data_IF_120382910666
#
_entry.id   IF_120382910666
#
_cell.length_a   1.000
_cell.length_b   1.000
_cell.length_c   1.000
_cell.angle_alpha   90.00
_cell.angle_beta   90.00
_cell.angle_gamma   90.00
#
_symmetry.space_group_name_H-M   'P 1'
#
loop_
_entity.id
_entity.type
_entity.pdbx_description
1 polymer ?
#
# COMPACT_ATOMS: atom_id res chain seq x y z
N UNK A 1 -3.03 9.82 -9.96
CA UNK A 1 -2.44 8.39 -10.29
C UNK A 1 -2.39 8.32 -11.96
N UNK A 2 -2.87 8.57 -12.90
CA UNK A 2 -3.56 8.09 -14.36
C UNK A 2 -2.97 9.22 -14.64
N UNK A 3 -2.81 9.87 -14.40
CA UNK A 3 -1.79 11.30 -14.67
C UNK A 3 -0.23 11.48 -14.60
N UNK A 4 0.18 10.75 -14.07
CA UNK A 4 0.98 10.08 -13.94
C UNK A 4 1.73 9.15 -14.52
N UNK A 5 0.64 8.26 -15.50
CA UNK A 5 1.51 7.28 -15.98
C UNK A 5 2.27 7.24 -16.77
N UNK A 6 3.27 5.84 -16.67
CA UNK A 6 4.19 6.09 -17.93
C UNK A 6 4.39 4.85 -18.49
N UNK A 7 3.36 4.03 -18.38
CA UNK A 7 3.19 2.73 -19.09
C UNK A 7 1.66 2.04 -19.53
N UNK A 8 2.74 1.93 -20.80
CA UNK A 8 1.22 0.94 -21.49
C UNK A 8 1.03 -0.51 -21.05
N UNK A 9 -0.05 -1.06 -20.88
CA UNK A 9 -0.96 -2.27 -20.39
C UNK A 9 -1.79 -2.88 -20.96
N UNK A 10 -1.94 -4.30 -20.98
CA UNK A 10 -3.51 -4.39 -21.88
C UNK A 10 -4.80 -4.36 -21.14
N UNK A 11 -4.58 -4.33 -19.19
CA UNK A 11 -5.34 -4.60 -18.47
C UNK A 11 -5.08 -3.88 -17.09
N UNK A 12 -6.10 -3.02 -16.57
CA UNK A 12 -6.19 -2.46 -15.72
C UNK A 12 -6.61 -3.37 -14.20
N UNK A 13 -5.90 -3.92 -13.14
CA UNK A 13 -6.34 -4.58 -12.04
C UNK A 13 -6.65 -4.07 -10.67
N UNK A 14 -7.23 -3.99 -9.94
CA UNK A 14 -7.09 -4.01 -8.27
C UNK A 14 -6.80 -5.10 -7.62
N UNK A 15 -6.82 -4.81 -6.24
CA UNK A 15 -6.15 -5.22 -5.22
C UNK A 15 -7.61 -5.14 -4.42
N UNK A 16 -8.15 -6.11 -4.50
CA UNK A 16 -9.39 -5.95 -3.98
C UNK A 16 -9.37 -6.11 -2.17
N UNK A 17 -10.33 -5.51 -1.44
CA UNK A 17 -11.81 -3.72 -1.95
C UNK A 17 -10.85 -2.54 -1.91
N UNK A 18 -9.58 -2.77 -1.23
CA UNK A 18 -9.14 -1.52 -1.01
C UNK A 18 -8.50 -0.41 -2.46
N UNK A 19 -7.71 -1.11 -3.61
CA UNK A 19 -7.35 -0.87 -4.89
C UNK A 19 -8.67 -0.72 -5.87
N UNK A 20 -9.82 -1.18 -5.27
CA UNK A 20 -11.12 -0.99 -6.80
C UNK A 20 -11.26 0.21 -7.21
N UNK A 21 -11.84 1.58 -6.07
CA UNK A 21 -12.03 2.57 -6.52
C UNK A 21 -10.70 3.48 -7.42
N UNK A 22 -9.46 3.30 -7.03
CA UNK A 22 -8.39 3.96 -7.43
C UNK A 22 -8.26 3.44 -8.90
N UNK A 23 -8.07 1.94 -9.52
CA UNK A 23 -8.26 1.51 -10.35
C UNK A 23 -9.47 1.72 -11.19
N UNK A 24 -10.49 1.72 -10.71
CA UNK A 24 -11.53 2.07 -11.87
C UNK A 24 -11.15 3.64 -12.33
N UNK A 25 -11.04 4.36 -11.20
CA UNK A 25 -10.95 6.02 -12.09
C UNK A 25 -9.29 5.79 -12.96
N UNK A 26 -8.18 5.21 -12.35
CA UNK A 26 -7.30 5.36 -13.54
C UNK A 26 -7.95 4.70 -14.82
N UNK A 27 -8.27 3.09 -14.63
CA UNK A 27 -8.99 2.66 -16.02
C UNK A 27 -9.70 3.55 -17.11
N UNK A 28 -10.52 4.57 -16.51
CA UNK A 28 -11.79 5.10 -17.01
C UNK A 28 -10.69 6.32 -17.58
N UNK A 29 -9.92 7.25 -16.91
CA UNK A 29 -9.00 8.17 -17.25
C UNK A 29 -8.05 8.15 -18.40
N UNK A 30 -7.67 7.14 -18.29
CA UNK A 30 -6.79 6.31 -19.44
C UNK A 30 -7.36 5.41 -20.69
N UNK A 31 -8.87 5.25 -20.79
CA UNK A 31 -9.20 4.74 -21.50
C UNK A 31 -9.26 3.20 -21.50
N UNK A 32 -8.89 2.08 -20.30
CA UNK A 32 -8.21 1.21 -20.29
C UNK A 32 -9.20 -0.09 -20.08
N UNK A 33 -8.76 -0.94 -20.33
CA UNK A 33 -10.32 -2.04 -19.59
C UNK A 33 -9.73 -2.26 -18.37
N UNK A 34 -11.40 -2.19 -16.98
CA UNK A 34 -10.99 -2.75 -15.98
C UNK A 34 -11.41 -3.80 -15.68
N UNK A 35 -10.14 -4.48 -14.62
CA UNK A 35 -10.78 -6.12 -15.19
C UNK A 35 -10.32 -6.84 -13.45
N UNK A 36 -11.25 -7.62 -13.32
CA UNK A 36 -11.35 -8.37 -12.02
C UNK A 36 -10.40 -9.68 -11.86
N UNK A 37 -8.60 -9.20 -12.37
CA UNK A 37 -7.87 -9.85 -12.48
C UNK A 37 -7.67 -11.01 -11.26
N UNK A 38 -7.73 -9.78 -9.76
CA UNK A 38 -7.48 -11.00 -8.29
C UNK A 38 -9.33 -11.06 -7.76
N UNK A 39 -9.43 -11.58 -7.41
CA UNK A 39 -10.78 -12.64 -6.77
C UNK A 39 -10.44 -12.82 -5.21
N UNK A 40 -11.20 -12.03 -4.23
CA UNK A 40 -10.89 -11.90 -3.00
C UNK A 40 -12.25 -12.96 -2.46
N UNK A 41 -11.76 -13.46 -1.28
CA UNK A 41 -12.55 -14.58 -0.86
C UNK A 41 -12.95 -13.98 0.62
N UNK A 42 -14.19 -13.56 0.68
CA UNK A 42 -15.11 -12.94 1.83
C UNK A 42 -14.92 -13.87 3.16
N UNK A 43 -14.92 -15.14 2.65
CA UNK A 43 -14.81 -16.41 4.38
C UNK A 43 -13.87 -16.48 5.08
N UNK A 44 -12.50 -15.61 4.58
CA UNK A 44 -11.92 -15.39 5.14
C UNK A 44 -11.48 -13.91 5.47
N UNK A 45 -11.33 -14.12 6.62
CA UNK A 45 -11.45 -12.57 7.98
C UNK A 45 -9.73 -12.12 7.74
N UNK A 46 -9.46 -10.87 8.43
CA UNK A 46 -8.59 -10.21 8.61
C UNK A 46 -7.32 -10.70 8.74
N UNK A 47 -6.05 -10.98 7.98
CA UNK A 47 -5.48 -11.92 8.48
C UNK A 47 -3.75 -11.50 9.20
N UNK A 48 -3.71 -10.10 9.27
CA UNK A 48 -2.83 -9.28 9.74
C UNK A 48 -2.93 -9.48 11.43
N UNK A 49 -3.77 -9.77 11.78
CA UNK A 49 -4.49 -9.93 13.42
C UNK A 49 -3.84 -11.38 13.71
N UNK A 50 -3.46 -12.00 12.72
CA UNK A 50 -2.91 -13.51 13.22
C UNK A 50 -1.93 -13.74 13.31
N UNK A 51 -1.24 -14.34 14.75
CA UNK A 51 0.00 -14.00 15.86
C UNK A 51 1.16 -14.78 14.75
N UNK A 52 1.12 -15.93 13.74
CA UNK A 52 1.95 -16.47 13.45
C UNK A 52 2.31 -16.08 11.85
N UNK A 53 3.81 -15.80 11.23
CA UNK A 53 3.96 -15.34 9.85
C UNK A 53 3.53 -16.90 8.84
N UNK A 54 3.94 -17.91 9.57
CA UNK A 54 3.35 -19.06 8.83
C UNK A 54 1.65 -18.93 8.15
N UNK A 55 0.86 -18.90 9.45
CA UNK A 55 -0.53 -18.55 9.45
C UNK A 55 -0.91 -17.16 8.39
N UNK A 56 -0.64 -15.88 8.60
CA UNK A 56 -0.56 -14.76 7.76
C UNK A 56 0.19 -15.18 6.63
N UNK A 57 1.03 -15.47 5.82
CA UNK A 57 1.56 -16.61 4.89
C UNK A 57 0.30 -17.07 3.68
N UNK A 58 -0.19 -18.49 4.72
CA UNK A 58 -1.58 -19.19 4.39
C UNK A 58 -2.55 -17.89 3.77
N UNK A 59 -3.09 -17.24 4.76
CA UNK A 59 -4.15 -16.44 5.04
C UNK A 59 -4.33 -15.87 3.54
N UNK A 60 -3.08 -14.91 3.10
CA UNK A 60 -2.84 -14.15 2.08
C UNK A 60 -3.54 -15.12 0.57
N UNK A 61 -3.17 -16.65 0.46
CA UNK A 61 -3.36 -17.95 -0.32
C UNK A 61 -5.03 -18.22 -0.59
N UNK A 62 -5.34 -17.73 0.83
CA UNK A 62 -6.96 -18.57 1.32
C UNK A 62 -7.77 -16.75 0.74
N UNK A 63 -6.74 -15.51 0.78
CA UNK A 63 -7.72 -14.45 0.85
C UNK A 63 -8.02 -14.13 -0.68
N UNK A 64 -6.91 -14.30 -1.04
CA UNK A 64 -6.96 -13.78 -2.90
C UNK A 64 -6.82 -14.93 -3.98
N UNK A 65 -7.15 -14.84 -4.85
CA UNK A 65 -6.94 -16.11 -6.16
C UNK A 65 -6.90 -14.92 -7.32
N UNK A 66 -5.93 -15.21 -8.18
CA UNK A 66 -5.70 -14.87 -9.51
C UNK A 66 -6.96 -15.72 -10.80
N UNK A 67 -7.50 -14.87 -11.30
CA UNK A 67 -8.12 -15.32 -12.68
C UNK A 67 -7.31 -15.53 -13.66
N UNK A 68 -7.07 -16.51 -14.19
CA UNK A 68 -6.13 -17.17 -14.84
C UNK A 68 -6.62 -16.84 -16.34
N UNK A 69 -7.79 -16.68 -16.69
CA UNK A 69 -8.28 -16.47 -17.97
C UNK A 69 -8.28 -15.18 -18.43
N UNK A 70 -8.38 -14.08 -17.24
CA UNK A 70 -8.22 -12.82 -17.40
C UNK A 70 -6.72 -12.52 -17.88
N UNK A 71 -5.65 -12.93 -16.70
CA UNK A 71 -4.45 -12.79 -16.73
C UNK A 71 -3.67 -13.50 -17.60
N UNK A 72 -3.64 -14.19 -17.80
CA UNK A 72 -2.93 -15.10 -18.72
C UNK A 72 -2.68 -14.40 -19.99
N UNK A 73 -0.91 -14.34 -20.42
CA UNK A 73 -0.37 -13.62 -21.25
C UNK A 73 -0.36 -11.80 -21.50
N UNK A 74 -1.15 -11.23 -20.61
CA UNK A 74 -1.58 -10.01 -20.11
C UNK A 74 -0.72 -8.99 -19.43
N UNK A 75 -0.16 -8.23 -20.29
CA UNK A 75 0.55 -6.65 -19.43
C UNK A 75 -0.39 -6.29 -18.40
N UNK A 76 -0.19 -6.40 -17.15
CA UNK A 76 -1.01 -5.97 -16.21
C UNK A 76 -0.54 -4.14 -15.62
N UNK A 77 -1.56 -3.76 -15.40
CA UNK A 77 -1.35 -2.73 -14.45
C UNK A 77 -2.09 -3.06 -12.83
N UNK A 78 -1.63 -3.45 -12.15
CA UNK A 78 -1.86 -3.61 -10.55
C UNK A 78 -1.71 -2.43 -9.75
N UNK A 79 -3.50 -1.95 -9.03
CA UNK A 79 -3.23 -0.57 -8.69
C UNK A 79 -3.28 -1.22 -7.14
N UNK A 80 -2.92 -1.41 -6.00
CA UNK A 80 -3.32 -0.93 -4.77
C UNK A 80 -3.44 0.52 -4.39
N UNK A 81 -4.05 0.70 -2.69
CA UNK A 81 -4.39 1.69 -1.97
C UNK A 81 -2.59 2.34 -1.07
N UNK A 82 -2.05 1.05 -1.16
CA UNK A 82 -0.83 1.44 0.21
C UNK A 82 0.29 0.16 -0.28
N UNK A 83 1.52 0.74 0.10
CA UNK A 83 2.65 -0.25 0.10
C UNK A 83 3.21 0.11 1.94
N UNK A 84 3.30 -0.56 2.33
CA UNK A 84 3.83 -0.61 3.74
C UNK A 84 4.93 -1.57 4.17
N UNK A 85 4.75 -2.84 4.27
CA UNK A 85 5.83 -3.75 4.66
C UNK A 85 6.38 -4.57 3.12
N UNK A 86 5.70 -4.05 1.74
CA UNK A 86 5.40 -5.10 1.22
C UNK A 86 5.47 -6.63 0.97
N UNK A 87 5.14 -6.91 1.63
CA UNK A 87 5.06 -8.76 1.99
C UNK A 87 3.90 -8.97 1.13
N UNK A 88 2.76 -8.33 1.33
CA UNK A 88 1.31 -8.80 0.46
C UNK A 88 1.57 -8.12 -1.15
N UNK A 89 1.95 -7.34 -0.98
CA UNK A 89 2.18 -7.08 -2.84
C UNK A 89 3.97 -7.93 -3.62
N UNK A 90 4.53 -8.32 -3.04
CA UNK A 90 5.72 -9.60 -3.11
C UNK A 90 4.30 -11.20 -3.54
N UNK A 91 3.48 -11.35 -2.67
CA UNK A 91 3.08 -12.17 -2.99
C UNK A 91 1.78 -12.19 -3.92
N UNK A 92 1.27 -11.11 -4.17
CA UNK A 92 0.16 -10.43 -5.07
C UNK A 92 0.89 -10.92 -6.38
N UNK A 93 2.11 -10.00 -6.33
CA UNK A 93 2.92 -9.95 -7.85
C UNK A 93 3.47 -11.66 -8.67
N UNK A 94 3.80 -11.80 -7.19
CA UNK A 94 3.75 -13.38 -8.18
C UNK A 94 2.82 -14.58 -8.36
N UNK A 95 1.54 -14.38 -7.80
CA UNK A 95 0.35 -14.99 -7.89
C UNK A 95 0.20 -14.63 -9.39
N UNK A 96 0.17 -12.98 -9.40
CA UNK A 96 0.12 -12.99 -11.07
C UNK A 96 0.52 -13.55 -11.57
N UNK A 97 2.23 -13.92 -11.82
CA UNK A 97 2.78 -14.33 -12.11
C UNK A 97 2.97 -15.77 -13.11
N UNK A 98 2.68 -16.02 -11.44
CA UNK A 98 2.32 -18.16 -11.46
C UNK A 98 1.03 -18.22 -12.17
N UNK A 99 -0.07 -17.23 -12.34
CA UNK A 99 -1.24 -17.39 -13.24
C UNK A 99 -0.69 -17.13 -14.70
N UNK A 100 0.06 -16.25 -15.20
CA UNK A 100 0.54 -16.41 -16.36
C UNK A 100 0.94 -15.03 -17.15
N UNK A 101 0.87 -14.13 -16.15
CA UNK A 101 0.55 -12.36 -16.39
C UNK A 101 2.27 -12.79 -17.24
N UNK A 102 2.40 -11.79 -18.30
CA UNK A 102 3.38 -11.16 -19.02
C UNK A 102 4.34 -10.45 -18.01
N UNK A 103 3.61 -9.30 -17.93
CA UNK A 103 4.13 -8.07 -17.08
C UNK A 103 2.87 -7.60 -16.15
N UNK A 104 4.05 -7.26 -14.93
CA UNK A 104 3.22 -6.81 -13.88
C UNK A 104 3.71 -5.20 -13.48
N UNK A 105 3.17 -4.37 -13.70
CA UNK A 105 3.19 -2.83 -13.26
C UNK A 105 2.36 -2.36 -12.11
N UNK A 106 3.55 -2.42 -10.80
CA UNK A 106 2.36 -1.82 -9.65
C UNK A 106 2.19 -0.06 -9.11
N UNK A 107 1.03 0.16 -9.19
CA UNK A 107 0.89 1.42 -9.02
C UNK A 107 -0.17 1.71 -7.58
N UNK A 108 0.77 2.47 -7.15
CA UNK A 108 0.08 2.98 -5.79
C UNK A 108 -0.35 3.84 -5.44
N UNK A 109 -1.81 4.34 -5.07
CA UNK A 109 -2.63 4.81 -4.94
C UNK A 109 -2.29 5.95 -3.98
N UNK A 110 -1.48 5.99 -2.94
CA UNK A 110 -0.69 6.91 -2.09
C UNK A 110 1.00 7.33 -2.02
N UNK A 111 1.39 8.14 -1.41
CA UNK A 111 2.60 8.40 -1.55
C UNK A 111 3.33 7.60 -0.72
N UNK A 112 4.71 7.27 -0.88
CA UNK A 112 5.51 6.64 -0.08
C UNK A 112 5.06 6.81 1.14
N UNK A 113 5.00 5.46 2.13
CA UNK A 113 4.36 5.72 3.70
C UNK A 113 5.96 5.45 4.21
N UNK A 114 6.91 7.06 4.78
CA UNK A 114 8.56 6.56 5.16
C UNK A 114 8.46 7.38 6.70
N UNK A 115 7.26 7.85 7.65
CA UNK A 115 6.72 7.92 8.69
C UNK A 115 6.05 6.87 9.58
N UNK A 116 6.08 6.59 10.65
CA UNK A 116 5.01 6.24 11.36
C UNK A 116 3.81 7.08 11.99
N UNK A 117 2.64 5.76 12.51
CA UNK A 117 1.66 7.15 12.78
C UNK A 117 2.09 7.16 14.56
N UNK A 118 1.68 8.33 15.31
CA UNK A 118 1.54 8.32 16.62
C UNK A 118 -0.06 8.76 17.07
N UNK A 119 -1.00 9.48 16.44
CA UNK A 119 -2.25 9.32 16.48
C UNK A 119 -3.15 8.69 16.35
N UNK A 120 -3.12 7.35 16.81
CA UNK A 120 -4.44 6.42 16.44
C UNK A 120 -4.24 5.38 15.39
N UNK A 121 -3.39 5.64 14.41
CA UNK A 121 -3.29 4.51 13.06
C UNK A 121 -1.87 3.49 13.88
N UNK A 122 -2.70 2.15 13.36
CA UNK A 122 -1.51 1.06 14.06
C UNK A 122 -0.46 1.05 12.88
N UNK A 123 0.66 1.71 12.40
CA UNK A 123 1.21 1.91 11.83
C UNK A 123 2.50 0.91 12.37
N UNK A 124 3.69 0.30 11.54
CA UNK A 124 4.48 -0.37 11.85
C UNK A 124 5.70 0.42 12.60
N UNK A 125 6.66 0.54 13.07
CA UNK A 125 7.84 1.28 13.25
C UNK A 125 8.39 1.62 12.19
N UNK A 126 9.48 2.61 12.27
CA UNK A 126 10.07 3.01 10.87
C UNK A 126 11.17 1.94 10.39
N UNK A 127 11.61 1.10 10.57
CA UNK A 127 12.26 0.12 10.52
C UNK A 127 11.53 -0.87 9.52
N UNK A 128 10.38 -1.28 10.27
CA UNK A 128 9.40 -2.11 9.32
C UNK A 128 8.46 -1.34 7.64
N UNK A 129 8.67 0.01 8.19
CA UNK A 129 8.34 0.69 6.86
C UNK A 129 9.72 0.50 5.81
N UNK A 130 9.04 0.48 4.65
CA UNK A 130 9.43 -0.34 3.59
C UNK A 130 10.48 1.09 2.87
N UNK A 131 9.43 1.53 2.05
CA UNK A 131 9.77 3.10 1.72
C UNK A 131 11.09 4.09 2.28
N UNK A 132 10.63 3.72 3.83
CA UNK A 132 11.66 4.52 5.05
C UNK A 132 13.08 3.74 4.73
N UNK A 133 13.40 2.48 4.01
CA UNK A 133 14.28 2.00 4.40
C UNK A 133 15.16 1.41 2.58
N UNK A 134 14.36 1.62 1.91
CA UNK A 134 14.54 1.35 0.43
C UNK A 134 14.54 2.22 -0.90
N UNK A 135 15.00 2.53 -1.60
CA UNK A 135 14.40 3.19 -2.76
C UNK A 135 13.60 2.50 -3.62
N UNK A 136 12.90 3.17 -4.19
CA UNK A 136 12.11 2.37 -5.11
C UNK A 136 12.16 1.64 -6.39
N UNK A 137 13.54 1.73 -6.91
CA UNK A 137 13.76 0.71 -7.48
C UNK A 137 14.54 -0.43 -6.77
N UNK A 138 14.74 -0.24 -5.28
CA UNK A 138 14.95 -1.88 -4.64
C UNK A 138 13.51 -2.41 -3.88
N UNK A 139 12.43 -1.73 -3.85
CA UNK A 139 11.22 -2.13 -3.37
C UNK A 139 10.77 -2.85 -4.67
N UNK A 140 10.72 -2.22 -6.20
CA UNK A 140 10.24 -3.09 -7.38
C UNK A 140 10.56 -4.22 -7.57
N UNK A 141 12.04 -4.35 -6.79
CA UNK A 141 13.11 -5.64 -7.17
C UNK A 141 12.64 -6.25 -5.95
N UNK A 142 12.50 -6.27 -5.26
CA UNK A 142 11.93 -6.98 -3.76
C UNK A 142 10.22 -7.63 -3.95
N UNK A 143 9.44 -6.74 -4.70
CA UNK A 143 8.67 -7.47 -4.89
C UNK A 143 8.20 -7.78 -6.16
N UNK A 144 9.13 -8.00 -6.80
CA UNK A 144 9.35 -8.71 -8.44
C UNK A 144 8.44 -8.21 -9.04
N UNK A 145 7.79 -6.91 -8.92
CA UNK A 145 7.43 -6.19 -10.52
C UNK A 145 8.17 -5.97 -11.43
N UNK A 146 7.82 -5.53 -12.53
CA UNK A 146 8.19 -5.10 -14.21
C UNK A 146 8.64 -3.46 -13.51
N UNK A 147 7.82 -2.81 -12.97
CA UNK A 147 8.08 -1.59 -12.11
C UNK A 147 7.20 -1.18 -11.41
N UNK A 148 7.31 0.30 -10.20
CA UNK A 148 6.56 0.43 -9.33
C UNK A 148 6.76 2.27 -9.19
N UNK A 149 5.32 2.28 -9.16
CA UNK A 149 5.16 3.83 -8.62
C UNK A 149 4.17 4.09 -7.87
N UNK A 150 4.85 5.19 -7.03
CA UNK A 150 3.71 5.43 -5.80
C UNK A 150 2.91 7.21 -6.74
N UNK A 151 1.88 7.23 -6.08
CA UNK A 151 0.99 8.84 -6.17
C UNK A 151 2.28 9.99 -5.65
N UNK A 152 2.12 10.52 -6.37
CA UNK A 152 2.72 11.93 -6.44
C UNK A 152 2.36 12.19 -4.73
N UNK A 153 3.35 13.10 -3.92
CA UNK A 153 2.64 13.79 -2.50
C UNK A 153 1.95 15.28 -3.18
N UNK A 154 2.32 15.69 -4.33
CA UNK A 154 1.19 16.88 -5.54
C UNK A 154 0.37 16.37 -5.71
N UNK A 155 0.09 15.00 -6.89
CA UNK A 155 -0.82 14.18 -7.13
C UNK A 155 -2.17 14.07 -6.27
N UNK A 156 -1.51 13.63 -4.63
CA UNK A 156 -2.49 13.32 -3.42
C UNK A 156 -3.03 14.88 -3.52
N UNK A 157 -2.45 15.26 -3.02
CA UNK A 157 -3.70 17.02 -2.66
C UNK A 157 -4.12 17.75 -4.18
N UNK A 158 -4.19 17.52 -4.93
CA UNK A 158 -4.54 17.45 -6.29
C UNK A 158 -5.88 16.68 -6.78
N UNK A 159 -5.54 15.33 -6.48
CA UNK A 159 -7.25 14.47 -6.06
C UNK A 159 -8.14 14.73 -5.30
N UNK A 160 -8.04 15.72 -4.13
CA UNK A 160 -9.05 16.09 -3.82
C UNK A 160 -8.89 17.59 -3.40
N UNK A 161 -8.48 18.18 -4.89
CA UNK A 161 -9.03 19.44 -5.13
C UNK A 161 -8.05 20.47 -4.35
N UNK A 162 -6.85 20.25 -4.18
CA UNK A 162 -5.93 21.40 -3.61
C UNK A 162 -4.84 21.68 -5.03
N UNK A 163 -4.23 22.83 -4.87
CA UNK A 163 -3.04 22.70 -5.89
C UNK A 163 -1.89 22.26 -5.92
N UNK A 164 -1.80 23.00 -4.72
CA UNK A 164 -0.37 22.13 -3.95
C UNK A 164 -0.57 22.05 -2.27
N UNK A 165 0.37 21.29 -1.41
CA UNK A 165 0.31 21.48 0.03
C UNK A 165 1.21 22.87 0.16
N UNK A 166 0.29 23.61 1.35
CA UNK A 166 0.34 24.75 2.18
C UNK A 166 2.03 23.97 3.30
N UNK A 167 2.94 24.81 2.82
CA UNK A 167 4.12 24.27 3.93
C UNK A 167 3.90 24.75 5.28
N UNK A 168 3.36 25.81 5.34
CA UNK A 168 3.04 26.39 6.71
C UNK A 168 1.80 25.84 7.38
N UNK A 169 0.73 25.34 6.92
CA UNK A 169 -0.37 25.03 7.59
C UNK A 169 -0.78 23.86 6.42
N UNK A 170 -0.47 22.78 6.56
CA UNK A 170 -0.98 21.32 5.48
C UNK A 170 -2.32 21.34 5.87
N UNK A 171 -2.74 21.45 4.45
CA UNK A 171 -4.29 20.95 4.68
C UNK A 171 -4.59 19.51 4.95
N UNK A 172 -3.63 18.41 5.12
CA UNK A 172 -3.90 17.26 5.53
C UNK A 172 -3.15 17.12 6.48
N UNK A 173 -2.99 16.14 7.35
CA UNK A 173 -2.45 15.44 8.29
C UNK A 173 -1.54 14.20 7.53
N UNK A 174 -0.56 14.61 6.73
CA UNK A 174 0.58 13.72 5.97
C UNK A 174 1.47 13.71 6.23
N UNK A 175 1.80 13.37 7.48
CA UNK A 175 2.96 13.06 8.56
C UNK A 175 3.44 11.53 8.39
N UNK A 176 3.16 10.86 7.57
CA UNK A 176 3.35 9.46 7.13
C UNK A 176 4.01 9.44 5.87
N UNK A 177 3.75 10.59 4.90
CA UNK A 177 4.45 11.10 3.81
C UNK A 177 5.81 11.77 4.10
N UNK A 178 5.59 12.79 4.67
CA UNK A 178 6.47 14.06 4.67
C UNK A 178 7.83 14.13 5.99
N UNK A 179 6.62 13.41 7.31
CA UNK A 179 7.45 13.52 8.73
C UNK A 179 7.34 14.57 9.48
N UNK A 180 6.40 16.01 8.64
CA UNK A 180 5.38 17.02 9.09
C UNK A 180 4.35 16.52 10.18
N UNK A 181 4.96 16.13 11.75
CA UNK A 181 3.63 16.04 12.67
C UNK A 181 2.91 17.05 13.05
N UNK A 182 1.46 16.99 13.47
CA UNK A 182 1.02 17.96 14.02
C UNK A 182 1.53 18.87 15.76
N UNK A 183 1.92 17.40 16.01
CA UNK A 183 2.51 17.92 17.33
C UNK A 183 3.28 16.98 17.22
N UNK A 184 4.67 18.03 17.91
CA UNK A 184 6.11 16.83 17.71
C UNK A 184 6.10 15.94 18.55
N UNK A 185 6.58 14.47 18.45
CA UNK A 185 6.44 13.33 19.14
C UNK A 185 7.83 13.41 20.09
N UNK A 186 7.40 13.61 21.73
CA UNK A 186 8.22 14.29 22.69
C UNK A 186 9.26 12.79 22.95
N UNK A 187 8.58 11.50 22.48
CA UNK A 187 9.17 10.40 23.32
C UNK A 187 10.30 9.73 22.21
N UNK A 188 10.51 10.34 21.10
CA UNK A 188 11.41 10.18 19.91
C UNK A 188 13.05 10.64 20.33
N UNK A 189 13.11 11.31 20.90
CA UNK A 189 14.38 12.15 21.41
C UNK A 189 15.15 11.44 22.40
N UNK A 190 14.93 10.57 22.82
CA UNK A 190 15.81 9.27 23.31
C UNK A 190 16.16 7.82 22.70
N UNK A 191 17.50 7.87 22.57
CA UNK A 191 17.48 6.11 21.54
C UNK A 191 17.37 5.62 22.88
N UNK A 192 16.53 4.79 22.66
CA UNK A 192 15.93 3.30 23.18
C UNK A 192 14.88 3.75 23.84
N UNK A 193 13.61 2.50 23.65
CA UNK A 193 12.82 1.50 24.17
C UNK A 193 11.69 2.76 23.89
N UNK A 194 10.78 2.86 22.54
CA UNK A 194 9.15 2.88 22.29
C UNK A 194 8.40 1.84 22.91
N UNK A 195 8.83 1.55 24.25
CA UNK A 195 7.73 0.98 24.89
C UNK A 195 6.41 1.21 24.70
N UNK A 196 5.69 0.69 23.31
CA UNK A 196 4.51 0.80 23.43
C UNK A 196 3.65 0.25 24.07
N UNK A 197 3.09 1.70 24.82
CA UNK A 197 2.25 0.94 26.21
C UNK A 197 0.81 0.61 25.48
N UNK A 198 1.03 -0.85 25.27
CA UNK A 198 -0.21 -1.65 24.93
C UNK A 198 -1.45 -1.18 25.63
N UNK A 199 -2.79 -0.66 25.01
CA UNK A 199 -3.70 -0.39 25.65
C UNK A 199 -4.41 -1.12 26.80
N UNK A 200 -3.98 -2.42 26.89
CA UNK A 200 -3.86 -3.59 27.96
C UNK A 200 -3.05 -2.94 29.40
N UNK A 201 -1.85 -2.20 29.04
CA UNK A 201 -1.64 -2.02 30.12
C UNK A 201 -2.47 -0.34 30.90
N UNK A 202 -3.30 -0.25 30.61
CA UNK A 202 -4.30 1.17 31.28
C UNK A 202 -5.44 0.70 31.87
N UNK A 203 -5.67 -0.54 32.06
CA UNK A 203 -7.20 -1.59 32.32
C UNK A 203 -6.19 -1.99 34.00
N UNK A 204 -5.02 -2.03 34.17
CA UNK A 204 -4.73 -2.42 35.67
C UNK A 204 -4.28 -1.23 36.65
N UNK A 205 -4.55 -0.15 36.58
CA UNK A 205 -4.72 1.06 37.19
C UNK A 205 -5.62 1.71 37.99
N UNK A 206 -7.32 0.68 37.72
CA UNK A 206 -7.81 0.69 38.95
C UNK A 206 -8.73 -0.45 39.64
N UNK A 207 -8.12 -0.83 40.63
CA UNK A 207 -8.42 -1.54 41.76
C UNK A 207 -7.43 -0.91 42.89
#
# INVERSE_FOLDING_TARGET
LAKENDVEADIVVPVPDSGNAAALGFAQHLKMNYEHGLIRNHYVGRTFIEPSQKIRSLGVKLKLNANQTTIKNKKIILIDDSLVRGTTSYKIVKMLYDAGAKEVHVKIACPEIKYPDFYGVDTPTKKELLAANKSNDEICEYIGAKSLKFLSLNGLYKAIGFENRNQTYPQLTDHYFTGDYPVEPIDELGDNKITQLSLLSLSLIHI
#
